data_IF_272437273259
#
_entry.id   IF_272437273259
#
_cell.length_a   1.000
_cell.length_b   1.000
_cell.length_c   1.000
_cell.angle_alpha   90.00
_cell.angle_beta   90.00
_cell.angle_gamma   90.00
#
_symmetry.space_group_name_H-M   'P 1'
#
loop_
_entity.id
_entity.type
_entity.pdbx_description
1 polymer ?
#
# COMPACT_ATOMS: atom_id res chain seq x y z
N UNK A 1 8.11 0.60 -15.52
CA UNK A 1 8.66 0.74 -17.05
C UNK A 1 8.04 2.09 -18.16
N UNK A 2 6.78 2.60 -17.03
CA UNK A 2 6.15 3.84 -17.78
C UNK A 2 5.93 4.45 -16.83
N UNK A 3 5.89 4.80 -15.44
CA UNK A 3 5.99 5.55 -14.41
C UNK A 3 7.10 6.55 -14.33
N UNK A 4 6.35 7.86 -14.55
CA UNK A 4 7.01 9.31 -14.66
C UNK A 4 7.79 9.56 -13.35
N UNK A 5 7.72 10.71 -12.94
CA UNK A 5 8.58 11.71 -11.60
C UNK A 5 7.18 11.78 -10.56
N UNK A 6 6.13 12.46 -11.55
CA UNK A 6 5.23 12.81 -11.07
C UNK A 6 3.49 11.98 -11.46
N UNK A 7 2.56 12.54 -10.91
CA UNK A 7 1.17 11.56 -11.86
C UNK A 7 1.30 12.05 -12.75
N UNK A 8 0.92 11.12 -13.78
CA UNK A 8 0.73 11.45 -15.10
C UNK A 8 -0.67 10.75 -15.42
N UNK A 9 -1.47 11.50 -16.44
CA UNK A 9 -2.63 10.90 -17.24
C UNK A 9 -2.23 9.84 -18.53
N UNK A 10 -3.13 9.20 -18.35
CA UNK A 10 -3.02 8.12 -19.32
C UNK A 10 -4.44 7.90 -19.78
N UNK A 11 -4.67 8.82 -21.05
CA UNK A 11 -5.53 8.29 -21.65
C UNK A 11 -6.66 7.05 -21.94
N UNK A 12 -7.64 7.03 -22.03
CA UNK A 12 -8.72 7.80 -21.40
C UNK A 12 -8.88 8.38 -20.39
N UNK A 13 -8.94 7.51 -19.25
CA UNK A 13 -9.36 7.65 -17.96
C UNK A 13 -8.49 7.40 -16.97
N UNK A 14 -7.40 6.86 -16.89
CA UNK A 14 -6.46 6.56 -15.79
C UNK A 14 -5.56 7.11 -15.62
N UNK A 15 -5.38 7.11 -13.97
CA UNK A 15 -3.98 8.16 -13.42
C UNK A 15 -2.82 7.07 -13.43
N UNK A 16 -1.75 7.11 -13.57
CA UNK A 16 -0.26 6.16 -13.03
C UNK A 16 0.16 7.08 -12.18
N UNK A 17 0.46 6.49 -11.28
CA UNK A 17 1.28 6.91 -10.15
C UNK A 17 2.80 7.24 -10.38
N UNK A 18 3.12 8.23 -9.97
CA UNK A 18 4.19 8.92 -10.15
C UNK A 18 5.42 7.99 -9.04
N UNK A 19 6.69 7.78 -9.27
CA UNK A 19 7.59 7.15 -8.76
C UNK A 19 7.88 8.10 -7.32
N UNK A 20 7.85 9.52 -7.67
CA UNK A 20 8.35 10.45 -6.12
C UNK A 20 7.13 10.43 -4.98
N UNK A 21 6.19 9.61 -5.37
CA UNK A 21 5.28 9.12 -4.58
C UNK A 21 5.36 8.34 -3.73
N UNK A 22 6.37 7.66 -3.60
CA UNK A 22 6.71 6.16 -3.30
C UNK A 22 7.34 6.33 -2.13
N UNK A 23 7.16 6.35 -0.64
CA UNK A 23 8.09 6.81 0.41
C UNK A 23 9.52 6.02 0.43
N UNK A 24 10.14 6.41 1.29
CA UNK A 24 11.51 6.20 0.93
C UNK A 24 12.22 6.28 -0.38
N UNK A 25 11.15 6.96 -1.48
CA UNK A 25 12.18 6.71 -2.97
C UNK A 25 12.72 7.98 -2.99
N UNK A 26 14.20 8.76 -3.16
CA UNK A 26 14.53 10.02 -3.34
C UNK A 26 14.48 10.84 -4.66
N UNK A 27 14.52 11.79 -4.76
CA UNK A 27 14.26 12.41 -6.19
C UNK A 27 15.31 12.14 -7.51
N UNK A 28 16.57 11.86 -6.84
CA UNK A 28 17.80 11.65 -7.46
C UNK A 28 17.70 10.11 -7.97
N UNK A 29 16.91 8.73 -6.83
CA UNK A 29 16.87 7.49 -7.55
C UNK A 29 15.55 7.75 -8.94
N UNK A 30 14.61 8.23 -8.38
CA UNK A 30 14.17 9.05 -9.55
C UNK A 30 14.24 9.63 -11.16
N UNK A 31 15.11 10.36 -11.06
CA UNK A 31 15.41 11.07 -12.01
C UNK A 31 16.15 10.15 -12.60
N UNK A 32 17.63 9.07 -11.66
CA UNK A 32 18.23 8.11 -12.74
C UNK A 32 17.44 6.95 -12.97
N UNK A 33 16.04 6.46 -13.05
CA UNK A 33 15.32 5.52 -13.40
C UNK A 33 14.82 6.17 -14.39
N UNK A 34 14.33 7.07 -14.63
CA UNK A 34 13.28 8.13 -15.65
C UNK A 34 14.62 8.14 -16.78
N UNK A 35 15.68 8.62 -16.59
CA UNK A 35 16.66 9.41 -17.61
C UNK A 35 17.28 8.04 -18.49
N UNK A 36 17.69 7.39 -17.35
CA UNK A 36 18.21 6.16 -17.98
C UNK A 36 17.15 5.24 -18.88
N UNK A 37 15.99 4.87 -18.40
CA UNK A 37 14.86 4.64 -19.28
C UNK A 37 14.84 5.35 -20.49
N UNK A 38 14.86 6.88 -20.58
CA UNK A 38 14.34 7.29 -21.83
C UNK A 38 15.76 7.31 -22.85
N UNK A 39 17.24 7.19 -22.46
CA UNK A 39 18.02 6.62 -23.23
C UNK A 39 18.35 5.34 -23.58
N UNK A 40 18.40 4.41 -22.76
CA UNK A 40 18.46 3.03 -22.94
C UNK A 40 17.09 1.96 -23.49
N UNK A 41 15.40 2.88 -23.19
CA UNK A 41 14.58 2.27 -23.49
C UNK A 41 13.88 1.46 -21.86
N UNK A 42 12.65 0.60 -22.35
CA UNK A 42 12.44 -0.03 -20.96
C UNK A 42 13.29 -1.09 -20.56
N UNK A 43 13.11 -1.59 -19.48
CA UNK A 43 13.87 -2.63 -18.17
C UNK A 43 13.20 -3.65 -19.02
N UNK A 44 14.14 -4.62 -19.50
CA UNK A 44 14.23 -6.01 -19.35
C UNK A 44 13.44 -6.99 -18.51
N UNK A 45 14.25 -6.60 -17.50
CA UNK A 45 14.56 -7.69 -16.17
C UNK A 45 14.63 -6.67 -15.29
N UNK A 46 14.52 -7.33 -13.64
CA UNK A 46 15.42 -6.75 -12.64
C UNK A 46 16.89 -6.22 -12.72
N UNK A 47 17.62 -7.26 -13.27
CA UNK A 47 19.28 -7.79 -13.98
C UNK A 47 19.39 -6.25 -14.66
N UNK A 48 18.33 -6.52 -15.12
CA UNK A 48 18.47 -4.98 -16.28
C UNK A 48 18.48 -3.65 -15.57
N UNK A 49 17.47 -4.13 -15.10
CA UNK A 49 17.30 -2.41 -14.16
C UNK A 49 19.04 -2.29 -13.42
N UNK A 50 19.13 -3.29 -12.18
CA UNK A 50 20.51 -3.31 -11.51
C UNK A 50 21.38 -3.05 -11.93
N UNK A 51 21.82 -3.10 -13.44
CA UNK A 51 23.18 -3.34 -13.81
C UNK A 51 23.05 -1.59 -14.92
N UNK A 52 22.02 -0.75 -15.38
CA UNK A 52 21.55 -0.27 -15.69
C UNK A 52 22.04 1.41 -14.55
N UNK A 53 20.90 0.98 -13.73
CA UNK A 53 20.81 2.35 -12.86
C UNK A 53 22.15 2.70 -11.79
N UNK A 54 22.84 3.61 -12.71
CA UNK A 54 23.85 4.03 -11.29
C UNK A 54 24.14 4.96 -10.78
N UNK A 55 23.39 4.86 -9.53
CA UNK A 55 22.26 6.33 -8.96
C UNK A 55 23.36 5.71 -7.21
N UNK A 56 24.28 6.47 -7.04
CA UNK A 56 24.68 6.19 -5.18
C UNK A 56 23.75 6.34 -4.25
N UNK A 57 22.25 6.49 -4.87
CA UNK A 57 21.41 6.72 -3.82
C UNK A 57 20.11 5.62 -3.69
N UNK A 58 20.41 4.54 -4.77
CA UNK A 58 19.90 3.25 -4.66
C UNK A 58 20.90 2.53 -3.65
N UNK A 59 19.77 2.99 -2.65
CA UNK A 59 20.22 1.99 -1.09
C UNK A 59 18.94 0.52 -0.89
N UNK A 60 19.69 0.16 -0.27
CA UNK A 60 17.97 -1.21 0.38
C UNK A 60 16.95 -0.59 0.61
N UNK A 61 16.82 0.71 1.41
CA UNK A 61 15.57 1.07 1.76
C UNK A 61 14.84 1.57 0.43
N UNK A 62 15.45 2.56 -0.42
CA UNK A 62 14.55 2.85 -2.17
C UNK A 62 14.36 1.21 -2.89
N UNK A 63 15.10 0.52 -2.36
CA UNK A 63 15.05 -0.68 -3.84
C UNK A 63 13.68 -1.43 -3.38
N UNK A 64 14.14 -1.88 -1.90
CA UNK A 64 12.58 -2.49 -0.81
C UNK A 64 11.35 -1.57 -1.14
N UNK A 65 11.54 -0.16 -1.21
CA UNK A 65 10.24 0.42 -1.27
C UNK A 65 9.81 0.54 -3.19
N UNK A 66 10.51 0.54 -3.60
CA UNK A 66 10.15 -0.12 -5.35
C UNK A 66 9.51 -1.56 -5.33
N UNK A 67 10.28 -2.19 -5.19
CA UNK A 67 9.74 -3.63 -4.91
C UNK A 67 8.47 -3.68 -4.24
N UNK A 68 8.54 -3.33 -2.84
CA UNK A 68 6.99 -3.28 -2.39
C UNK A 68 5.53 -2.50 -2.73
N UNK A 69 6.24 -1.28 -3.60
CA UNK A 69 5.06 -0.28 -4.29
C UNK A 69 4.35 -1.12 -5.23
N UNK A 70 5.08 -1.83 -6.04
CA UNK A 70 4.77 -2.77 -7.39
C UNK A 70 5.49 -2.17 -8.15
N UNK A 71 6.71 -1.84 -8.56
CA UNK A 71 7.28 -0.79 -9.70
C UNK A 71 8.10 -1.67 -10.42
N UNK A 72 8.06 -3.06 -10.59
CA UNK A 72 8.64 -4.52 -10.88
C UNK A 72 7.41 -5.37 -10.70
N UNK A 73 6.22 -5.30 -10.71
CA UNK A 73 5.14 -6.55 -10.89
C UNK A 73 5.29 -7.07 -11.84
N UNK A 74 5.77 -6.42 -12.69
CA UNK A 74 5.61 -7.05 -14.75
C UNK A 74 7.04 -7.52 -15.04
N UNK A 75 8.07 -7.81 -13.96
CA UNK A 75 9.23 -8.03 -14.04
C UNK A 75 9.40 -9.46 -13.03
N UNK A 76 9.32 -9.30 -11.78
CA UNK A 76 9.67 -10.67 -11.15
C UNK A 76 8.01 -10.26 -10.16
N UNK A 77 8.01 -11.67 -9.24
CA UNK A 77 7.36 -11.78 -7.97
C UNK A 77 8.22 -10.84 -6.87
N UNK A 78 6.98 -10.09 -6.18
CA UNK A 78 7.91 -9.44 -5.09
C UNK A 78 8.48 -9.67 -4.02
N UNK A 79 8.03 -10.89 -3.65
CA UNK A 79 8.56 -11.65 -2.01
C UNK A 79 10.10 -11.94 -2.75
N UNK A 80 10.08 -12.64 -4.24
CA UNK A 80 11.09 -12.82 -4.91
C UNK A 80 12.11 -12.17 -4.57
N UNK A 81 12.17 -10.69 -4.85
CA UNK A 81 12.97 -9.60 -5.41
C UNK A 81 13.22 -9.32 -3.80
N UNK A 82 12.26 -9.22 -2.78
CA UNK A 82 12.88 -8.95 -1.26
C UNK A 82 13.47 -10.23 -0.35
N UNK A 83 13.54 -11.31 -0.92
CA UNK A 83 14.43 -12.27 -0.63
C UNK A 83 15.86 -12.12 -1.28
N UNK A 84 15.67 -11.86 -2.57
CA UNK A 84 17.12 -11.77 -3.33
C UNK A 84 17.48 -9.96 -3.08
N UNK A 85 16.75 -9.43 -2.55
CA UNK A 85 17.36 -7.90 -2.32
C UNK A 85 18.70 -7.61 -2.16
N UNK A 86 19.60 -8.04 -1.33
CA UNK A 86 21.07 -7.74 -0.87
C UNK A 86 21.60 -8.46 -1.88
N UNK A 87 21.40 -9.43 -2.96
CA UNK A 87 22.20 -10.03 -3.65
C UNK A 87 21.89 -8.90 -5.12
N UNK A 88 21.02 -8.26 -5.21
CA UNK A 88 20.92 -7.47 -6.40
C UNK A 88 21.13 -6.07 -6.28
N UNK A 89 21.50 -5.30 -4.75
CA UNK A 89 22.15 -4.14 -4.47
C UNK A 89 24.01 -4.58 -4.60
N UNK A 90 24.38 -5.63 -4.41
CA UNK A 90 25.66 -6.29 -4.31
C UNK A 90 25.94 -6.15 -5.94
N UNK A 91 25.44 -6.90 -6.69
CA UNK A 91 25.70 -6.82 -8.25
C UNK A 91 25.46 -5.30 -8.91
N UNK A 92 24.59 -3.98 -8.25
CA UNK A 92 24.71 -3.09 -8.97
C UNK A 92 25.60 -1.82 -8.42
N UNK A 93 26.54 -2.63 -6.87
CA UNK A 93 27.55 -1.69 -6.76
C UNK A 93 28.78 -2.08 -7.16
N UNK A 94 29.09 -3.46 -7.79
CA UNK A 94 30.13 -4.25 -8.43
C UNK A 94 30.01 -3.71 -10.32
N UNK A 95 28.68 -3.57 -10.55
CA UNK A 95 28.69 -2.57 -11.74
C UNK A 95 28.84 -1.25 -11.66
N UNK A 96 28.66 -0.42 -10.76
CA UNK A 96 28.76 0.55 -10.60
C UNK A 96 30.26 0.81 -10.41
N UNK A 97 30.91 0.66 -9.49
CA UNK A 97 32.93 -0.02 -9.31
C UNK A 97 33.35 0.11 -10.50
N UNK A 98 33.13 -1.26 -11.31
CA UNK A 98 33.68 -1.26 -12.80
C UNK A 98 33.44 -0.77 -13.34
N UNK A 99 32.35 0.19 -13.40
CA UNK A 99 32.39 1.80 -14.39
C UNK A 99 32.98 2.77 -14.03
N UNK A 100 32.92 3.07 -13.03
CA UNK A 100 33.67 3.96 -12.18
C UNK A 100 35.74 3.90 -12.04
N UNK A 101 36.32 2.50 -12.50
CA UNK A 101 37.54 2.47 -12.31
C UNK A 101 38.08 2.54 -13.53
N UNK A 102 37.02 2.66 -14.75
CA UNK A 102 37.81 2.51 -16.37
C UNK A 102 38.03 1.27 -16.65
N UNK A 103 38.23 0.04 -15.68
CA UNK A 103 38.15 -1.64 -16.44
C UNK A 103 37.02 -2.13 -16.59
N UNK A 104 36.99 -1.77 -17.95
CA UNK A 104 36.50 -3.14 -18.99
C UNK A 104 37.46 -3.92 -18.47
N UNK A 105 36.64 -5.03 -17.19
CA UNK A 105 37.53 -5.93 -16.79
C UNK A 105 36.82 -7.09 -16.43
N UNK A 106 37.15 -8.32 -16.96
CA UNK A 106 36.68 -9.23 -16.70
C UNK A 106 35.29 -9.65 -16.42
N UNK A 107 34.14 -8.85 -16.21
CA UNK A 107 32.96 -9.32 -16.49
C UNK A 107 32.08 -8.89 -18.40
N UNK A 108 33.07 -8.50 -19.20
CA UNK A 108 32.79 -8.74 -20.34
C UNK A 108 33.19 -9.90 -21.36
N UNK A 109 33.85 -10.52 -20.51
CA UNK A 109 34.09 -12.09 -20.75
C UNK A 109 33.11 -12.53 -20.34
N UNK A 110 31.99 -12.21 -19.39
CA UNK A 110 30.74 -13.40 -18.57
C UNK A 110 29.52 -12.86 -19.51
N UNK A 111 29.61 -12.79 -21.09
CA UNK A 111 28.49 -13.04 -22.27
C UNK A 111 28.21 -14.44 -21.46
N UNK A 112 27.62 -14.70 -20.82
CA UNK A 112 26.78 -15.48 -20.18
C UNK A 112 25.93 -14.99 -18.76
N UNK A 113 24.65 -14.59 -19.07
CA UNK A 113 23.90 -15.97 -19.11
C UNK A 113 23.90 -17.25 -17.86
N UNK A 114 25.04 -16.95 -16.98
CA UNK A 114 24.65 -17.58 -15.83
C UNK A 114 23.69 -16.98 -15.21
N UNK A 115 22.40 -16.78 -15.75
CA UNK A 115 21.34 -16.20 -15.28
C UNK A 115 21.22 -15.91 -14.34
N UNK A 116 21.06 -15.42 -13.44
CA UNK A 116 20.84 -15.19 -11.94
C UNK A 116 19.44 -15.00 -11.47
N UNK A 117 19.43 -17.04 -11.33
CA UNK A 117 18.18 -17.30 -11.02
C UNK A 117 18.03 -16.44 -9.35
N UNK A 118 16.85 -15.51 -9.40
CA UNK A 118 16.42 -15.16 -8.43
C UNK A 118 15.86 -16.82 -7.49
N UNK A 119 16.54 -17.02 -6.73
CA UNK A 119 15.67 -17.92 -5.24
C UNK A 119 14.48 -17.89 -5.39
N UNK A 120 14.08 -19.19 -5.43
CA UNK A 120 12.19 -19.10 -5.78
C UNK A 120 11.90 -19.08 -4.13
N UNK A 121 10.91 -18.22 -3.86
CA UNK A 121 10.37 -18.37 -2.58
C UNK A 121 8.71 -17.90 -2.51
N UNK A 122 8.06 -18.49 -1.54
CA UNK A 122 6.43 -18.17 -1.47
C UNK A 122 6.44 -16.69 -1.65
N UNK A 123 5.35 -16.60 -2.84
CA UNK A 123 4.69 -15.68 -3.64
C UNK A 123 4.05 -14.60 -2.49
N UNK A 124 4.36 -13.01 -2.00
CA UNK A 124 3.67 -12.31 -1.58
C UNK A 124 1.82 -12.77 -1.60
N UNK A 125 1.51 -12.77 -0.26
CA UNK A 125 -0.07 -13.26 -0.12
C UNK A 125 -0.64 -11.48 -0.47
N UNK A 126 -1.85 -11.59 -1.14
CA UNK A 126 -2.89 -10.02 -1.32
C UNK A 126 -2.59 -9.37 -0.29
N UNK A 127 -2.84 -9.65 1.47
CA UNK A 127 -3.01 -8.61 2.30
C UNK A 127 -1.14 -8.06 2.62
N UNK A 128 -0.11 -9.21 1.99
CA UNK A 128 1.17 -8.64 2.39
C UNK A 128 1.19 -7.26 0.85
N UNK A 129 0.98 -7.33 0.18
CA UNK A 129 1.18 -6.47 -1.15
C UNK A 129 0.00 -5.06 -0.71
N UNK A 130 -1.00 -5.48 -0.03
CA UNK A 130 -2.15 -4.47 0.21
C UNK A 130 -1.90 -3.66 1.68
N UNK A 131 -0.80 -4.17 2.79
CA UNK A 131 -0.32 -3.56 3.37
C UNK A 131 1.10 -2.68 3.04
N UNK A 132 1.56 -3.01 1.82
CA UNK A 132 2.40 -2.48 1.58
C UNK A 132 2.32 -1.16 0.86
N UNK A 133 1.37 -1.35 -0.12
CA UNK A 133 0.95 0.01 -0.73
C UNK A 133 0.12 0.71 0.19
N UNK A 134 -0.33 0.68 1.05
CA UNK A 134 -0.93 1.41 2.47
C UNK A 134 0.25 2.00 2.67
N UNK A 135 1.34 1.06 3.04
CA UNK A 135 2.45 1.99 4.35
C UNK A 135 3.22 2.91 3.36
N UNK A 136 3.62 2.69 2.19
CA UNK A 136 4.42 3.36 0.88
C UNK A 136 3.65 4.06 0.16
N UNK A 137 2.36 4.39 -0.03
CA UNK A 137 1.57 5.29 -1.13
C UNK A 137 0.76 5.62 -0.70
N UNK A 138 0.46 5.30 0.81
CA UNK A 138 -0.65 6.20 1.57
C UNK A 138 -2.15 5.01 1.13
N UNK A 139 -2.28 4.42 0.17
CA UNK A 139 -3.33 4.02 -0.51
C UNK A 139 -3.19 2.07 -1.13
N UNK A 140 -4.48 1.86 -1.36
CA UNK A 140 -4.74 0.61 -1.98
C UNK A 140 -4.96 0.68 -3.31
N UNK A 141 -3.92 0.15 -3.92
CA UNK A 141 -3.80 0.37 -5.25
C UNK A 141 -4.03 -0.75 -6.34
N UNK A 142 -3.98 -1.82 -5.65
CA UNK A 142 -4.28 -3.40 -6.64
C UNK A 142 -5.84 -3.49 -6.24
N UNK A 143 -6.24 -3.07 -5.29
CA UNK A 143 -7.73 -3.76 -5.23
C UNK A 143 -8.09 -3.05 -3.57
N UNK A 144 -9.09 -2.62 -2.99
CA UNK A 144 -9.62 -2.56 -1.91
C UNK A 144 -9.48 -3.52 -0.92
N UNK A 145 -8.98 -3.83 0.26
CA UNK A 145 -9.24 -4.86 1.02
C UNK A 145 -11.23 -5.86 1.41
N UNK A 146 -12.00 -4.72 1.28
CA UNK A 146 -13.47 -4.92 1.95
C UNK A 146 -13.68 -6.19 0.75
N UNK A 147 -13.01 -6.18 -0.16
CA UNK A 147 -13.75 -6.58 -2.02
C UNK A 147 -13.79 -8.05 -1.77
N UNK A 148 -12.82 -8.76 -1.38
CA UNK A 148 -12.87 -9.95 -0.68
C UNK A 148 -14.04 -10.61 -0.10
N UNK A 149 -14.38 -9.29 1.01
CA UNK A 149 -15.76 -9.70 2.30
C UNK A 149 -16.76 -8.74 1.55
N UNK A 150 -16.87 -8.41 0.18
CA UNK A 150 -18.25 -8.15 -0.44
C UNK A 150 -19.45 -8.49 -0.64
N UNK A 151 -19.17 -10.27 -0.79
CA UNK A 151 -20.27 -11.10 -0.73
C UNK A 151 -21.25 -11.49 0.69
N UNK A 152 -20.44 -11.98 1.31
CA UNK A 152 -20.52 -11.56 3.09
C UNK A 152 -21.20 -9.95 3.31
N UNK A 153 -20.60 -9.02 3.24
CA UNK A 153 -21.35 -7.66 3.58
C UNK A 153 -22.32 -7.13 3.10
N UNK A 154 -22.88 -7.34 1.59
CA UNK A 154 -23.85 -6.84 1.02
C UNK A 154 -25.02 -7.47 1.33
N UNK A 155 -25.28 -8.69 2.34
CA UNK A 155 -26.74 -9.26 2.84
C UNK A 155 -26.86 -8.78 3.86
N UNK A 156 -25.50 -7.80 4.99
CA UNK A 156 -25.81 -7.91 6.24
C UNK A 156 -25.54 -6.58 6.67
N UNK A 157 -25.06 -5.93 5.61
CA UNK A 157 -24.67 -4.20 5.81
C UNK A 157 -25.48 -3.14 4.84
N UNK A 158 -25.57 -1.88 5.57
CA UNK A 158 -26.25 -0.96 4.35
C UNK A 158 -24.95 -0.52 3.76
N UNK A 159 -24.98 0.03 3.05
CA UNK A 159 -23.78 0.68 2.19
C UNK A 159 -23.05 2.05 2.76
N UNK A 160 -21.91 2.37 2.81
CA UNK A 160 -21.66 3.48 3.71
C UNK A 160 -22.07 4.93 2.66
N UNK A 161 -22.08 4.96 0.90
CA UNK A 161 -22.66 6.10 0.40
C UNK A 161 -24.77 6.07 0.96
N UNK A 162 -25.33 5.40 1.73
CA UNK A 162 -26.31 5.81 2.10
C UNK A 162 -26.49 5.91 3.66
N UNK A 163 -25.66 6.41 4.08
CA UNK A 163 -25.37 7.00 4.97
C UNK A 163 -25.81 8.23 5.28
N UNK A 164 -26.53 8.88 5.52
CA UNK A 164 -27.25 10.67 4.77
C UNK A 164 -27.96 10.91 6.00
N UNK A 165 -28.18 11.93 6.03
CA UNK A 165 -28.82 12.65 7.44
C UNK A 165 -30.37 12.10 7.47
N UNK A 166 -31.33 11.77 6.76
CA UNK A 166 -32.74 11.15 6.74
C UNK A 166 -32.42 10.15 7.67
N UNK A 167 -31.15 9.16 7.74
CA UNK A 167 -31.11 8.31 8.77
C UNK A 167 -30.96 8.51 10.40
N UNK A 168 -30.68 10.10 10.72
CA UNK A 168 -30.27 10.66 11.83
C UNK A 168 -31.60 9.79 13.23
N UNK A 169 -31.35 9.27 14.05
CA UNK A 169 -31.72 8.57 15.23
C UNK A 169 -32.33 7.24 14.99
N UNK A 170 -31.92 6.69 13.99
CA UNK A 170 -31.80 5.33 12.92
C UNK A 170 -30.87 4.38 13.61
N UNK A 171 -31.19 3.09 13.81
CA UNK A 171 -29.94 1.92 14.14
C UNK A 171 -29.51 1.43 12.68
N UNK A 172 -28.33 1.12 12.61
CA UNK A 172 -27.76 0.67 10.84
C UNK A 172 -26.74 -0.15 11.61
N UNK A 173 -26.50 -0.90 10.44
CA UNK A 173 -25.33 -1.77 10.69
C UNK A 173 -24.49 -1.47 9.14
N UNK A 174 -23.21 -1.04 9.19
CA UNK A 174 -22.31 -0.93 8.15
C UNK A 174 -20.98 -1.71 8.43
N UNK A 175 -20.49 -1.82 6.91
CA UNK A 175 -19.33 -3.01 6.90
C UNK A 175 -17.66 -2.30 6.61
N UNK A 176 -16.99 -2.03 7.13
CA UNK A 176 -15.62 -1.67 6.11
C UNK A 176 -14.14 -1.56 6.89
N UNK A 177 -13.57 -0.95 6.21
CA UNK A 177 -11.80 -1.24 6.70
C UNK A 177 -11.87 -0.23 7.24
N UNK A 178 -11.00 -0.50 9.03
CA UNK A 178 -10.57 1.10 9.72
C UNK A 178 -9.45 1.83 8.71
N UNK A 179 -9.59 2.72 8.76
CA UNK A 179 -8.76 3.36 7.46
C UNK A 179 -7.71 4.11 8.71
N UNK A 180 -8.84 4.84 9.73
CA UNK A 180 -7.95 5.78 10.89
C UNK A 180 -8.44 5.53 11.84
N UNK A 181 -7.20 5.98 13.18
CA UNK A 181 -7.95 6.11 14.23
C UNK A 181 -7.47 6.73 15.26
N UNK A 182 -7.95 8.15 15.69
CA UNK A 182 -8.27 9.22 16.34
C UNK A 182 -8.33 9.07 17.88
N UNK A 183 -7.47 8.27 19.00
CA UNK A 183 -7.72 8.16 20.42
C UNK A 183 -7.93 8.91 21.01
N UNK A 184 -9.06 9.80 21.71
CA UNK A 184 -8.75 10.67 22.75
C UNK A 184 -9.13 10.50 24.54
N UNK A 185 -8.84 11.39 25.23
CA UNK A 185 -9.53 11.14 26.54
C UNK A 185 -10.66 11.93 27.25
N UNK A 186 -11.27 11.61 27.55
CA UNK A 186 -12.41 11.92 27.96
C UNK A 186 -12.08 12.82 29.10
N UNK A 187 -12.98 13.74 29.70
CA UNK A 187 -12.99 14.04 30.94
C UNK A 187 -13.23 13.39 32.04
N UNK A 188 -13.39 11.87 32.27
CA UNK A 188 -13.48 11.43 33.03
C UNK A 188 -12.33 10.30 33.19
N UNK A 189 -11.30 10.98 32.25
CA UNK A 189 -10.17 10.08 32.62
C UNK A 189 -10.01 8.67 31.39
N UNK A 190 -11.55 8.04 31.01
CA UNK A 190 -11.58 6.63 29.54
C UNK A 190 -11.02 7.59 28.54
N UNK A 191 -10.99 6.22 27.33
CA UNK A 191 -10.46 6.47 26.41
C UNK A 191 -11.53 6.33 25.48
N UNK A 192 -11.65 7.15 24.43
CA UNK A 192 -12.91 6.94 22.96
C UNK A 192 -12.23 7.47 21.74
N UNK A 193 -12.15 6.69 20.94
CA UNK A 193 -11.80 6.39 19.82
C UNK A 193 -13.16 7.30 18.58
N UNK A 194 -12.53 8.12 17.41
CA UNK A 194 -12.93 8.64 16.75
C UNK A 194 -12.12 7.64 15.45
N UNK A 195 -12.88 6.30 15.14
CA UNK A 195 -12.39 5.98 13.79
C UNK A 195 -13.13 6.10 12.61
N UNK A 196 -12.19 6.13 11.17
CA UNK A 196 -12.58 6.53 10.10
C UNK A 196 -12.89 4.93 8.80
N UNK A 197 -14.07 5.04 9.39
CA UNK A 197 -14.22 3.16 8.30
C UNK A 197 -14.54 3.94 6.91
N UNK A 198 -13.92 2.92 6.05
CA UNK A 198 -14.05 3.32 4.56
C UNK A 198 -14.41 1.87 3.60
N UNK A 199 -15.46 2.24 2.81
CA UNK A 199 -15.62 1.32 1.90
C UNK A 199 -14.72 1.90 0.48
N UNK A 200 -14.88 0.98 -0.67
CA UNK A 200 -14.28 1.15 -2.24
C UNK A 200 -13.96 3.09 -2.30
N UNK A 201 -15.62 3.57 -1.88
CA UNK A 201 -15.63 5.12 -2.72
C UNK A 201 -16.10 5.83 -1.44
N UNK A 202 -16.33 5.62 -0.58
CA UNK A 202 -17.52 6.36 0.69
C UNK A 202 -16.12 5.79 2.21
N UNK A 203 -16.20 7.03 2.92
CA UNK A 203 -15.81 7.08 4.68
C UNK A 203 -16.49 7.82 5.35
N UNK A 204 -17.53 7.02 6.41
CA UNK A 204 -17.88 7.10 7.52
C UNK A 204 -17.27 7.58 8.86
N UNK A 205 -17.67 8.47 9.72
CA UNK A 205 -17.00 8.30 10.86
C UNK A 205 -17.35 7.73 11.95
N UNK A 206 -16.64 6.73 12.68
CA UNK A 206 -17.45 6.10 13.64
C UNK A 206 -17.00 6.60 15.41
N UNK A 207 -17.99 6.65 15.87
CA UNK A 207 -17.71 7.25 17.34
C UNK A 207 -17.32 6.01 18.29
N UNK A 208 -16.65 5.63 18.74
CA UNK A 208 -16.48 4.24 19.81
C UNK A 208 -16.33 4.82 21.05
N UNK A 209 -17.60 4.41 22.49
CA UNK A 209 -17.14 4.94 23.42
C UNK A 209 -16.47 4.05 24.13
N UNK A 210 -16.06 3.90 25.69
CA UNK A 210 -14.86 3.21 26.46
C UNK A 210 -15.74 2.06 26.80
N UNK A 211 -17.06 2.56 26.73
CA UNK A 211 -17.85 0.45 27.32
C UNK A 211 -17.03 -0.14 26.24
N UNK A 212 -17.44 -0.17 24.50
CA UNK A 212 -17.13 -0.98 23.43
C UNK A 212 -15.46 -1.18 23.27
N UNK A 213 -14.95 -0.48 23.55
CA UNK A 213 -13.62 -0.47 23.76
C UNK A 213 -12.94 -1.61 24.83
N UNK A 214 -13.16 -1.39 25.82
CA UNK A 214 -13.02 -2.40 26.84
C UNK A 214 -13.61 -3.37 26.74
N UNK A 215 -14.45 -3.68 25.53
CA UNK A 215 -14.88 -5.37 25.61
C UNK A 215 -14.51 -5.31 24.46
N UNK A 216 -13.62 -5.17 23.20
CA UNK A 216 -12.73 -5.07 22.22
C UNK A 216 -11.58 -5.08 21.93
N UNK A 217 -10.84 -4.79 22.92
CA UNK A 217 -9.33 -4.04 22.52
C UNK A 217 -8.64 -4.55 21.05
N UNK A 218 -9.03 -5.79 20.72
CA UNK A 218 -8.25 -5.98 19.47
C UNK A 218 -8.85 -5.36 18.62
N UNK A 219 -9.84 -5.23 18.09
CA UNK A 219 -10.81 -4.71 17.07
C UNK A 219 -10.21 -3.46 16.60
N UNK A 220 -9.72 -2.49 17.29
CA UNK A 220 -9.57 -1.51 16.57
C UNK A 220 -8.15 -1.09 16.52
N UNK A 221 -7.77 -1.78 15.46
CA UNK A 221 -6.55 -1.19 14.57
C UNK A 221 -6.90 -1.46 13.20
N UNK A 222 -5.84 -0.31 12.45
CA UNK A 222 -5.67 0.12 11.21
C UNK A 222 -5.89 -1.08 10.70
N UNK A 223 -6.57 -0.82 9.34
CA UNK A 223 -6.63 -2.49 8.36
C UNK A 223 -7.49 -3.54 8.64
N UNK A 224 -8.07 -2.95 9.73
CA UNK A 224 -8.83 -4.46 9.85
C UNK A 224 -10.23 -4.33 9.43
N UNK A 225 -10.92 -5.15 8.99
CA UNK A 225 -12.20 -5.11 8.39
C UNK A 225 -13.47 -5.31 9.51
N UNK A 226 -14.04 -4.67 9.46
CA UNK A 226 -15.26 -4.34 10.81
C UNK A 226 -16.95 -4.54 10.51
N UNK A 227 -17.66 -5.07 11.13
CA UNK A 227 -18.89 -5.01 10.89
C UNK A 227 -19.18 -4.00 12.41
N UNK A 228 -20.07 -2.67 11.94
CA UNK A 228 -20.20 -1.63 13.28
C UNK A 228 -21.42 -2.05 13.21
N UNK A 229 -22.48 -2.07 13.80
CA UNK A 229 -24.17 -2.03 14.46
C UNK A 229 -23.92 -0.53 15.36
N UNK A 230 -24.91 0.38 14.78
CA UNK A 230 -24.72 2.32 15.85
C UNK A 230 -25.82 2.93 14.94
N UNK A 231 -25.92 3.66 16.41
CA UNK A 231 -26.78 5.09 15.70
C UNK A 231 -26.12 5.99 15.10
N UNK A 232 -27.34 6.53 13.66
CA UNK A 232 -26.71 8.01 12.69
C UNK A 232 -27.01 8.59 13.96
N UNK A 233 -26.34 9.67 13.66
CA UNK A 233 -25.81 10.64 14.74
C UNK A 233 -25.74 11.99 13.64
N UNK A 234 -25.79 13.08 13.72
CA UNK A 234 -25.77 14.58 12.28
C UNK A 234 -25.86 15.64 13.16
N UNK A 235 -25.10 15.83 14.84
CA UNK A 235 -25.14 16.51 15.10
C UNK A 235 -23.65 17.99 14.88
N UNK A 236 -22.96 17.70 14.09
CA UNK A 236 -21.98 18.94 13.15
C UNK A 236 -22.14 18.56 11.96
N UNK A 237 -23.32 18.62 11.29
CA UNK A 237 -23.75 18.55 10.07
C UNK A 237 -22.72 17.52 9.04
N UNK A 238 -22.37 16.75 9.82
CA UNK A 238 -21.77 15.54 8.78
C UNK A 238 -22.10 14.24 9.44
N UNK A 239 -23.12 12.76 9.14
CA UNK A 239 -23.37 12.21 9.38
C UNK A 239 -22.42 11.40 10.23
N UNK A 240 -22.28 10.22 11.35
CA UNK A 240 -21.69 9.75 12.07
C UNK A 240 -21.87 8.87 12.48
N UNK A 241 -21.46 7.48 12.81
CA UNK A 241 -21.99 6.45 13.84
C UNK A 241 -21.52 6.43 15.16
N UNK A 242 -22.61 6.44 15.71
CA UNK A 242 -22.42 6.02 17.77
C UNK A 242 -22.76 4.20 17.64
N UNK A 243 -21.14 4.08 17.57
CA UNK A 243 -20.84 2.66 17.76
C UNK A 243 -21.42 1.97 19.05
N UNK A 244 -22.28 0.63 18.52
CA UNK A 244 -22.92 -0.39 20.08
C UNK A 244 -22.68 -1.20 19.80
N UNK A 245 -22.39 -1.88 18.80
CA UNK A 245 -21.67 -3.00 18.86
C UNK A 245 -20.38 -3.29 17.49
N UNK A 246 -19.50 -3.86 17.70
CA UNK A 246 -18.56 -4.23 16.35
C UNK A 246 -18.04 -5.52 16.16
N UNK A 247 -17.55 -6.40 15.11
CA UNK A 247 -17.36 -7.58 15.13
C UNK A 247 -16.51 -7.54 13.67
N UNK A 248 -15.32 -8.00 13.99
CA UNK A 248 -14.19 -8.58 12.97
C UNK A 248 -15.20 -9.20 11.48
N UNK A 249 -14.44 -9.19 10.85
CA UNK A 249 -14.79 -10.25 9.78
C UNK A 249 -13.56 -10.84 9.29
N UNK A 250 -13.55 -11.80 9.80
CA UNK A 250 -12.64 -13.08 9.29
C UNK A 250 -13.05 -13.82 8.68
N UNK A 251 -11.92 -14.04 6.95
CA UNK A 251 -12.03 -15.23 6.10
C UNK A 251 -12.39 -16.43 6.76
N UNK A 252 -13.59 -17.29 6.33
CA UNK A 252 -13.57 -18.69 6.85
C UNK A 252 -13.36 -19.67 6.30
#
# INVERSE_FOLDING_TARGET
NESLENFTVVPPDKIRFGLLAIKNVGYNVVQSIVQERKNAGPYRSIFDFVNRISSRDLNKKSLESLIKSGCFDNLAERNQLLFNLERLLEVSRETQKAKSEGQRGLFDGFSQAATFQLSQTKAATKNEKLHWEKELLGLFVTSHPIEDFKKVLEKKVLPLSRITQDLTGKMVRIGGVISSIKKIITKNGKPMLFTQLEDEDNKVEVVVFPGIIERNHEIFKENKIVMVKGRVDNRDGVPKIICEEVEEVIES
#
